data_IF_680448441096
#
_entry.id   IF_680448441096
#
_cell.length_a   1.000
_cell.length_b   1.000
_cell.length_c   1.000
_cell.angle_alpha   90.00
_cell.angle_beta   90.00
_cell.angle_gamma   90.00
#
_symmetry.space_group_name_H-M   'P 1'
#
loop_
_entity.id
_entity.type
_entity.pdbx_description
1 polymer ?
#
# COMPACT_ATOMS: atom_id res chain seq x y z
N UNK A 1 -13.66 2.30 -5.06
CA UNK A 1 -13.13 1.17 -4.66
C UNK A 1 -12.96 -0.26 -5.57
N UNK A 2 -11.72 -0.84 -5.59
CA UNK A 2 -12.15 -1.73 -6.98
C UNK A 2 -13.18 -2.91 -6.35
N UNK A 3 -14.10 -3.54 -7.00
CA UNK A 3 -15.02 -4.19 -6.71
C UNK A 3 -14.31 -5.42 -5.90
N UNK A 4 -13.21 -6.03 -6.95
CA UNK A 4 -12.79 -7.25 -6.94
C UNK A 4 -11.69 -7.27 -5.49
N UNK A 5 -10.79 -6.30 -4.44
CA UNK A 5 -11.02 -6.04 -3.76
C UNK A 5 -11.89 -6.73 -2.32
N UNK A 6 -13.07 -5.99 -2.86
CA UNK A 6 -13.98 -6.04 -1.47
C UNK A 6 -14.67 -7.62 -1.18
N UNK A 7 -14.44 -7.79 -2.36
CA UNK A 7 -15.28 -9.53 -2.66
C UNK A 7 -13.82 -10.31 -2.42
N UNK A 8 -12.86 -10.44 -2.64
CA UNK A 8 -11.81 -10.78 -2.15
C UNK A 8 -11.67 -10.82 -0.27
N UNK A 9 -11.68 -9.50 0.32
CA UNK A 9 -11.80 -9.90 1.62
C UNK A 9 -12.87 -10.10 2.10
N UNK A 10 -14.22 -10.52 1.55
CA UNK A 10 -15.39 -11.02 2.01
C UNK A 10 -15.01 -12.47 1.76
N UNK A 11 -14.44 -13.04 0.95
CA UNK A 11 -14.29 -14.15 0.85
C UNK A 11 -13.25 -15.22 1.77
N UNK A 12 -11.98 -14.17 2.15
CA UNK A 12 -11.08 -14.41 3.04
C UNK A 12 -12.01 -14.52 4.45
N UNK A 13 -13.17 -13.59 5.24
CA UNK A 13 -13.26 -13.43 6.02
C UNK A 13 -14.38 -14.76 6.19
N UNK A 14 -15.27 -14.87 5.58
CA UNK A 14 -15.76 -15.80 5.21
C UNK A 14 -14.99 -17.19 5.81
N UNK A 15 -13.97 -17.34 5.16
CA UNK A 15 -13.12 -18.38 5.46
C UNK A 15 -12.24 -18.93 6.37
N UNK A 16 -12.46 -17.84 7.14
CA UNK A 16 -11.61 -17.51 8.57
C UNK A 16 -11.61 -18.41 9.14
N UNK A 17 -10.52 -19.11 9.86
CA UNK A 17 -10.71 -19.94 10.89
C UNK A 17 -10.17 -19.51 12.39
N UNK A 18 -9.97 -18.56 12.56
CA UNK A 18 -8.70 -18.51 13.64
C UNK A 18 -9.65 -16.64 13.88
N UNK A 19 -8.78 -15.81 14.72
CA UNK A 19 -8.73 -14.83 14.87
C UNK A 19 -8.30 -13.68 14.04
N UNK A 20 -7.35 -13.85 13.36
CA UNK A 20 -6.72 -13.10 12.50
C UNK A 20 -7.39 -13.40 10.92
N UNK A 21 -7.62 -12.72 10.21
CA UNK A 21 -7.64 -12.35 8.44
C UNK A 21 -7.05 -13.28 7.84
N UNK A 22 -5.53 -12.58 7.94
CA UNK A 22 -4.76 -13.06 6.93
C UNK A 22 -4.23 -14.24 7.87
N UNK A 23 -3.88 -15.42 7.28
CA UNK A 23 -3.32 -16.50 7.73
C UNK A 23 -3.24 -17.29 6.67
N UNK A 24 -1.49 -18.73 6.86
CA UNK A 24 -1.04 -19.03 6.03
C UNK A 24 -1.91 -20.45 6.04
N UNK A 25 -2.25 -20.31 4.56
CA UNK A 25 -3.25 -21.56 4.25
C UNK A 25 -3.27 -22.84 4.66
N UNK A 26 -1.93 -23.12 4.33
CA UNK A 26 -0.85 -24.57 4.98
C UNK A 26 -1.50 -24.86 6.50
N UNK A 27 -1.03 -23.80 7.60
CA UNK A 27 -0.36 -23.70 8.44
C UNK A 27 -1.85 -23.19 9.16
N UNK A 28 -2.30 -22.46 9.11
CA UNK A 28 -3.79 -21.76 10.22
C UNK A 28 -2.92 -20.72 10.86
N UNK A 29 -1.62 -20.56 10.88
CA UNK A 29 -1.07 -19.62 11.31
C UNK A 29 -0.72 -17.93 10.74
N UNK A 30 -1.55 -16.86 11.69
CA UNK A 30 -1.08 -15.35 11.18
C UNK A 30 -0.07 -15.68 10.50
N UNK A 31 0.32 -14.95 9.52
CA UNK A 31 1.54 -13.82 9.00
C UNK A 31 2.65 -13.34 10.09
N UNK A 32 3.81 -13.59 10.53
CA UNK A 32 4.46 -12.82 11.48
C UNK A 32 5.68 -11.64 10.12
N UNK A 33 6.00 -12.12 9.34
CA UNK A 33 6.77 -10.68 8.25
C UNK A 33 5.73 -11.13 6.91
N UNK A 34 5.88 -10.40 6.25
CA UNK A 34 5.70 -9.96 4.91
C UNK A 34 6.96 -9.84 3.79
N UNK A 35 8.07 -9.75 4.36
CA UNK A 35 9.30 -9.38 3.70
C UNK A 35 9.35 -10.74 2.52
N UNK A 36 9.28 -11.93 2.81
CA UNK A 36 9.72 -13.16 2.39
C UNK A 36 8.62 -13.06 0.98
N UNK A 37 7.42 -12.80 0.82
CA UNK A 37 6.08 -12.53 0.25
C UNK A 37 6.45 -11.55 -0.57
N UNK A 38 6.88 -10.46 -0.16
CA UNK A 38 7.33 -8.97 -0.79
C UNK A 38 8.86 -9.77 -1.76
N UNK A 39 9.92 -10.43 -1.46
CA UNK A 39 10.57 -10.72 -2.18
C UNK A 39 10.59 -11.84 -3.46
N UNK A 40 9.83 -12.35 -2.90
CA UNK A 40 8.76 -13.33 -3.85
C UNK A 40 8.48 -12.45 -5.32
N UNK A 41 7.43 -11.55 -4.74
CA UNK A 41 6.83 -11.01 -5.54
C UNK A 41 7.96 -10.24 -6.33
N UNK A 42 8.84 -9.45 -5.74
CA UNK A 42 9.25 -9.09 -6.59
C UNK A 42 10.65 -9.51 -7.39
N UNK A 43 11.02 -11.29 -7.34
CA UNK A 43 11.75 -11.77 -8.25
C UNK A 43 10.90 -12.24 -9.68
N UNK A 44 9.37 -12.20 -9.50
CA UNK A 44 8.36 -12.52 -10.36
C UNK A 44 8.17 -11.39 -11.16
N UNK A 45 8.41 -10.29 -10.84
CA UNK A 45 7.90 -8.92 -10.94
C UNK A 45 8.97 -7.68 -11.85
N UNK A 46 8.44 -6.69 -12.37
CA UNK A 46 9.85 -5.93 -13.01
C UNK A 46 9.93 -4.71 -11.94
N UNK A 47 9.55 -4.60 -11.40
CA UNK A 47 9.84 -3.67 -9.48
C UNK A 47 11.13 -3.61 -9.28
N UNK A 48 11.49 -2.75 -9.15
CA UNK A 48 12.72 -2.05 -9.27
C UNK A 48 13.35 -2.58 -7.36
N UNK A 49 14.52 -2.88 -7.52
CA UNK A 49 15.38 -3.23 -6.29
C UNK A 49 14.56 -2.50 -4.99
N UNK A 50 14.83 -1.52 -5.10
CA UNK A 50 14.79 -0.07 -3.99
C UNK A 50 13.01 -0.08 -3.65
N UNK A 51 11.95 -0.39 -4.77
CA UNK A 51 10.67 -0.19 -4.49
C UNK A 51 10.51 -1.27 -2.78
N UNK A 52 9.88 -0.89 -1.70
CA UNK A 52 9.85 -1.25 -0.52
C UNK A 52 8.50 -1.28 -0.42
N UNK A 53 7.90 -2.49 0.64
CA UNK A 53 7.19 -2.74 0.74
C UNK A 53 5.85 -1.51 1.01
N UNK A 54 6.53 -0.82 1.96
CA UNK A 54 5.68 0.60 2.29
C UNK A 54 5.48 1.30 1.03
N UNK A 55 6.21 1.43 0.00
CA UNK A 55 6.24 2.54 -0.74
C UNK A 55 4.95 1.96 -1.23
N UNK A 56 3.73 1.31 -1.79
CA UNK A 56 2.52 0.70 -1.76
C UNK A 56 2.30 1.74 -1.50
N UNK A 57 1.85 2.22 0.49
CA UNK A 57 1.11 2.93 1.26
C UNK A 57 0.97 4.32 0.58
N UNK A 58 2.41 4.70 0.24
CA UNK A 58 2.80 6.11 -0.41
C UNK A 58 2.45 6.23 -1.57
N UNK A 59 2.32 5.34 -2.18
CA UNK A 59 1.56 5.60 -3.88
C UNK A 59 0.25 5.70 -3.76
N UNK A 60 -0.48 4.80 -2.95
CA UNK A 60 -1.94 5.14 -2.47
C UNK A 60 -2.11 6.55 -2.29
N UNK A 61 -1.59 7.43 -1.12
CA UNK A 61 -1.55 8.68 -0.76
C UNK A 61 -1.67 9.38 -2.17
N UNK A 62 -0.50 8.88 -2.44
CA UNK A 62 0.02 10.15 -3.71
C UNK A 62 -1.49 10.28 -4.78
N UNK A 63 -1.62 8.84 -5.18
CA UNK A 63 -2.83 8.85 -6.35
C UNK A 63 -4.52 9.36 -5.66
N UNK A 64 -4.63 9.14 -4.06
CA UNK A 64 -5.39 10.12 -3.81
C UNK A 64 -6.08 11.62 -3.94
N UNK A 65 -4.23 12.12 -4.16
CA UNK A 65 -3.85 13.51 -4.01
C UNK A 65 -4.28 13.84 -5.31
N UNK A 66 -4.18 13.41 -6.58
CA UNK A 66 -4.24 13.36 -7.65
C UNK A 66 -5.30 13.46 -8.02
N UNK A 67 -6.71 12.92 -7.16
CA UNK A 67 -7.53 12.82 -7.56
C UNK A 67 -8.50 14.01 -6.34
N UNK A 68 -7.71 14.37 -6.29
CA UNK A 68 -8.46 16.04 -5.32
C UNK A 68 -9.00 15.57 -4.02
N UNK A 69 -8.92 14.13 -3.49
CA UNK A 69 -8.98 13.86 -2.12
C UNK A 69 -8.28 14.56 -1.30
N UNK A 70 -9.45 15.08 -0.29
CA UNK A 70 -8.91 16.06 1.03
C UNK A 70 -8.05 15.15 1.56
N UNK A 71 -6.98 15.88 2.04
CA UNK A 71 -5.52 15.38 2.64
C UNK A 71 -5.69 15.31 4.06
N UNK A 72 -6.70 15.67 5.00
CA UNK A 72 -7.06 15.31 6.55
C UNK A 72 -7.66 14.02 6.04
N UNK A 73 -8.68 13.11 4.95
CA UNK A 73 -8.85 12.32 4.81
C UNK A 73 -8.24 11.36 4.24
N UNK A 74 -7.12 11.54 3.33
CA UNK A 74 -6.25 10.40 3.00
C UNK A 74 -5.32 10.48 4.31
N UNK A 75 -4.74 11.47 5.08
CA UNK A 75 -4.31 10.59 6.67
C UNK A 75 -4.94 9.81 7.96
N UNK A 76 -6.61 10.10 7.79
CA UNK A 76 -7.35 9.50 8.22
C UNK A 76 -7.42 7.97 7.95
N UNK A 77 -7.48 8.03 6.32
CA UNK A 77 -7.67 6.34 5.76
C UNK A 77 -6.54 5.04 6.00
N UNK A 78 -5.48 6.00 5.68
CA UNK A 78 -3.81 5.53 6.12
C UNK A 78 -3.14 5.12 7.23
N UNK A 79 -3.93 5.99 8.22
CA UNK A 79 -3.33 5.74 9.71
C UNK A 79 -2.15 6.70 10.18
N UNK A 80 -2.17 7.46 10.42
CA UNK A 80 -1.01 8.40 11.03
C UNK A 80 -0.06 8.50 10.01
N UNK A 81 -0.57 9.11 8.62
CA UNK A 81 0.54 9.02 7.46
C UNK A 81 1.24 10.46 7.79
N UNK A 82 2.69 10.34 8.38
CA UNK A 82 3.79 11.28 8.32
C UNK A 82 3.79 11.84 7.19
N UNK A 83 3.02 12.83 6.92
CA UNK A 83 2.95 13.68 5.67
C UNK A 83 4.47 14.31 5.21
N UNK A 84 5.32 13.55 6.21
CA UNK A 84 6.80 14.13 5.95
C UNK A 84 7.54 13.67 4.42
N UNK A 85 6.94 12.80 4.18
CA UNK A 85 7.44 11.63 3.06
C UNK A 85 6.80 12.55 2.36
N UNK A 86 5.34 13.07 2.00
CA UNK A 86 4.41 13.43 0.77
C UNK A 86 5.31 14.74 0.48
N UNK A 87 5.26 15.72 1.51
CA UNK A 87 6.57 16.99 1.44
C UNK A 87 7.28 16.93 0.21
N UNK A 88 8.25 15.55 0.77
CA UNK A 88 9.51 15.57 -0.46
C UNK A 88 8.91 15.30 -1.47
N UNK A 89 7.88 14.75 -2.18
CA UNK A 89 7.59 14.45 -3.43
C UNK A 89 6.90 15.51 -4.25
N UNK A 90 5.87 16.50 -3.44
CA UNK A 90 6.03 18.11 -3.99
C UNK A 90 6.62 18.62 -4.57
N UNK A 91 7.61 18.62 -3.93
CA UNK A 91 8.97 19.13 -4.19
C UNK A 91 9.74 19.05 -5.34
N UNK A 92 9.65 17.70 -6.05
CA UNK A 92 10.23 17.05 -7.24
C UNK A 92 9.69 17.59 -8.33
N UNK A 93 8.32 17.40 -8.10
CA UNK A 93 7.83 17.81 -9.28
C UNK A 93 7.75 19.77 -9.82
N UNK A 94 7.53 20.56 -8.49
CA UNK A 94 8.25 21.76 -8.50
C UNK A 94 9.26 22.11 -9.23
N UNK A 95 10.26 21.51 -9.08
CA UNK A 95 12.04 22.07 -9.88
C UNK A 95 12.03 21.36 -11.58
N UNK A 96 10.51 20.31 -11.62
CA UNK A 96 10.46 19.78 -13.10
C UNK A 96 10.24 21.01 -14.17
N UNK A 97 9.67 22.14 -13.55
CA UNK A 97 8.69 23.03 -14.26
C UNK A 97 9.61 24.71 -14.40
N UNK A 98 10.86 24.69 -13.61
CA UNK A 98 11.17 25.83 -14.04
C UNK A 98 12.69 25.76 -14.29
N UNK A 99 12.74 25.53 -15.63
CA UNK A 99 14.34 25.41 -16.49
C UNK A 99 13.65 25.77 -17.53
N UNK A 100 13.11 26.87 -17.80
CA UNK A 100 13.75 27.50 -19.00
C UNK A 100 14.56 28.81 -19.12
#
# INVERSE_FOLDING_TARGET
MSLVLFEEFKKLYKDKTGEYLFTNPKTGKPYNCIRKAWMAVKRHTKIPPEFRFHDLRHHIALKLMDNNVNVAAIRELLGHLSLAATQKHARIEDNAKNGD
#
